data_IF_657345405008
#
_entry.id   IF_657345405008
#
_cell.length_a   1.000
_cell.length_b   1.000
_cell.length_c   1.000
_cell.angle_alpha   90.00
_cell.angle_beta   90.00
_cell.angle_gamma   90.00
#
_symmetry.space_group_name_H-M   'P 1'
#
loop_
_entity.id
_entity.type
_entity.pdbx_description
1 polymer ?
#
# COMPACT_ATOMS: atom_id res chain seq x y z
N UNK A 1 -11.61 -52.64 -55.16
CA UNK A 1 -12.52 -52.13 -54.07
C UNK A 1 -12.24 -50.45 -53.72
N UNK A 2 -12.71 -49.88 -53.77
CA UNK A 2 -12.81 -48.50 -53.80
C UNK A 2 -12.53 -47.97 -52.07
N UNK A 3 -11.21 -47.44 -51.31
CA UNK A 3 -11.77 -47.26 -50.17
C UNK A 3 -11.26 -45.58 -50.30
N UNK A 4 -12.28 -45.02 -49.91
CA UNK A 4 -12.90 -43.44 -49.56
C UNK A 4 -12.59 -43.43 -48.26
N UNK A 5 -11.69 -42.88 -47.46
CA UNK A 5 -11.13 -42.54 -45.95
C UNK A 5 -11.32 -41.13 -45.90
N UNK A 6 -12.16 -40.40 -45.07
CA UNK A 6 -12.77 -39.07 -45.20
C UNK A 6 -11.77 -38.74 -44.06
N UNK A 7 -11.05 -37.53 -44.44
CA UNK A 7 -10.12 -36.19 -44.12
C UNK A 7 -11.49 -35.91 -42.53
N UNK A 8 -10.94 -36.15 -41.64
CA UNK A 8 -11.55 -35.14 -40.45
C UNK A 8 -10.53 -33.79 -40.56
N UNK A 9 -11.62 -32.54 -40.64
CA UNK A 9 -10.69 -31.20 -40.39
C UNK A 9 -11.77 -30.97 -38.83
N UNK A 10 -10.11 -31.51 -37.97
CA UNK A 10 -9.97 -30.97 -36.66
C UNK A 10 -10.47 -28.98 -37.04
N UNK A 11 -11.43 -28.69 -36.60
CA UNK A 11 -11.79 -27.43 -36.32
C UNK A 11 -11.04 -27.36 -35.06
N UNK A 12 -10.20 -26.38 -35.21
CA UNK A 12 -9.18 -25.48 -34.01
C UNK A 12 -10.38 -24.38 -33.76
N UNK A 13 -10.89 -24.77 -32.57
CA UNK A 13 -11.97 -23.58 -31.84
C UNK A 13 -10.70 -22.91 -30.89
N UNK A 14 -9.98 -22.45 -31.66
CA UNK A 14 -9.04 -21.20 -31.00
C UNK A 14 -9.92 -20.48 -30.34
N UNK A 15 -10.66 -20.74 -28.79
CA UNK A 15 -10.93 -19.72 -27.86
C UNK A 15 -10.66 -18.65 -27.48
N UNK A 16 -10.79 -17.51 -28.47
CA UNK A 16 -10.60 -16.39 -28.27
C UNK A 16 -10.47 -16.14 -26.29
N UNK A 17 -9.49 -16.31 -25.60
CA UNK A 17 -9.57 -15.88 -24.23
C UNK A 17 -9.39 -14.40 -24.32
N UNK A 18 -10.68 -13.83 -24.52
CA UNK A 18 -10.45 -12.32 -24.55
C UNK A 18 -9.56 -11.87 -23.26
N UNK A 19 -8.96 -10.96 -23.26
CA UNK A 19 -8.14 -10.39 -22.21
C UNK A 19 -8.92 -9.66 -21.71
N UNK A 20 -9.81 -10.03 -20.76
CA UNK A 20 -10.34 -8.55 -19.86
C UNK A 20 -9.53 -7.30 -19.67
N UNK A 21 -9.49 -6.74 -20.59
CA UNK A 21 -8.76 -5.70 -19.89
C UNK A 21 -8.88 -4.19 -19.30
N UNK A 22 -10.10 -4.56 -18.97
CA UNK A 22 -11.01 -3.84 -17.70
C UNK A 22 -10.63 -3.63 -16.49
N UNK A 23 -10.42 -2.24 -16.00
CA UNK A 23 -10.34 -2.42 -14.59
C UNK A 23 -11.04 -2.92 -13.87
N UNK A 24 -11.23 -3.59 -13.12
CA UNK A 24 -11.99 -4.11 -12.03
C UNK A 24 -13.18 -3.32 -11.47
N UNK A 25 -14.50 -3.24 -10.93
CA UNK A 25 -15.53 -2.52 -10.52
C UNK A 25 -15.07 -2.61 -9.29
N UNK A 26 -15.49 -1.42 -9.07
CA UNK A 26 -16.00 -0.72 -7.62
C UNK A 26 -17.32 -1.55 -7.30
N UNK A 27 -17.02 -1.51 -5.91
CA UNK A 27 -18.21 -1.82 -4.79
C UNK A 27 -18.76 -1.05 -3.78
N UNK A 28 -17.84 -0.28 -3.74
CA UNK A 28 -17.80 1.50 -3.24
C UNK A 28 -18.84 2.13 -3.95
N UNK A 29 -19.62 2.94 -3.48
CA UNK A 29 -20.30 4.38 -4.09
C UNK A 29 -19.38 5.34 -4.54
N UNK A 30 -19.46 5.62 -5.48
CA UNK A 30 -18.41 6.98 -6.27
C UNK A 30 -18.67 7.90 -5.30
N UNK A 31 -19.55 8.68 -4.78
CA UNK A 31 -19.96 9.65 -3.88
C UNK A 31 -18.85 9.20 -2.75
N UNK A 32 -18.59 8.29 -1.85
CA UNK A 32 -17.55 7.57 -0.91
C UNK A 32 -16.61 7.42 -1.14
N UNK A 33 -15.94 7.10 -2.62
CA UNK A 33 -15.17 6.61 -2.97
C UNK A 33 -14.04 8.56 -3.13
N UNK A 34 -15.07 9.22 -3.75
CA UNK A 34 -14.65 10.61 -4.14
C UNK A 34 -14.03 11.53 -2.93
N UNK A 35 -15.06 11.23 -1.61
CA UNK A 35 -14.98 11.70 -0.15
C UNK A 35 -13.78 11.75 0.72
N UNK A 36 -13.05 10.55 0.30
CA UNK A 36 -11.96 10.00 0.93
C UNK A 36 -10.82 10.78 0.73
N UNK A 37 -10.23 11.75 -0.51
CA UNK A 37 -9.06 12.30 -0.69
C UNK A 37 -9.43 13.94 0.31
N UNK A 38 -8.59 13.99 1.03
CA UNK A 38 -8.13 15.37 1.68
C UNK A 38 -7.09 16.05 1.24
N UNK A 39 -6.86 17.06 0.47
CA UNK A 39 -5.55 17.67 0.01
C UNK A 39 -5.33 19.06 1.03
N UNK A 40 -5.28 19.04 2.26
CA UNK A 40 -5.40 20.20 3.42
C UNK A 40 -4.85 21.36 2.65
N UNK A 41 -3.97 21.68 2.18
CA UNK A 41 -3.35 22.81 1.48
C UNK A 41 -3.64 23.51 0.14
N UNK A 42 -4.63 22.79 -0.48
CA UNK A 42 -5.10 22.83 -1.45
C UNK A 42 -4.19 21.99 -2.63
N UNK A 43 -4.71 21.91 -4.09
CA UNK A 43 -3.77 21.34 -5.37
C UNK A 43 -3.67 23.09 -6.24
N UNK A 44 -2.16 23.35 -5.76
CA UNK A 44 -1.54 24.83 -6.04
C UNK A 44 -1.10 24.54 -7.38
N UNK A 45 -0.75 23.53 -8.01
CA UNK A 45 -0.43 23.39 -9.45
C UNK A 45 1.47 22.98 -9.13
N UNK A 46 1.62 22.72 -8.09
CA UNK A 46 3.32 22.56 -7.36
C UNK A 46 4.24 21.87 -8.75
N UNK A 47 4.97 22.31 -8.91
CA UNK A 47 6.08 21.71 -10.02
C UNK A 47 6.28 20.26 -10.12
N UNK A 48 6.72 19.80 -8.75
CA UNK A 48 7.01 18.06 -8.33
C UNK A 48 5.53 17.25 -8.61
N UNK A 49 4.19 18.08 -8.80
CA UNK A 49 2.92 17.39 -8.96
C UNK A 49 2.44 17.30 -7.29
N UNK A 50 1.37 16.08 -7.72
CA UNK A 50 0.57 15.36 -6.37
C UNK A 50 1.08 14.31 -5.58
N UNK A 51 1.52 14.32 -3.95
CA UNK A 51 1.90 13.31 -3.52
C UNK A 51 0.50 12.82 -3.00
N UNK A 52 -0.09 11.69 -2.96
CA UNK A 52 -1.00 11.02 -2.28
C UNK A 52 -0.05 10.02 -1.51
N UNK A 53 -0.83 10.74 0.50
CA UNK A 53 -0.19 9.53 1.51
C UNK A 53 -1.17 8.81 1.33
N UNK A 54 -0.56 7.50 2.01
CA UNK A 54 -1.99 6.48 2.16
C UNK A 54 -1.75 5.97 3.82
N UNK A 55 -2.29 5.56 4.65
CA UNK A 55 -1.85 5.26 5.97
C UNK A 55 -1.94 3.76 6.00
N UNK A 56 -1.58 3.55 7.26
CA UNK A 56 -1.17 2.39 7.69
C UNK A 56 -2.58 1.61 8.49
N UNK A 57 -2.38 0.80 8.62
CA UNK A 57 -3.18 -0.62 9.45
C UNK A 57 -3.61 0.48 11.07
N UNK A 58 -4.69 1.04 11.27
CA UNK A 58 -5.51 1.28 12.57
C UNK A 58 -5.63 2.38 12.36
N UNK A 59 -5.16 3.10 11.32
CA UNK A 59 -4.56 4.33 10.83
C UNK A 59 -5.73 5.22 9.76
N UNK A 60 -6.16 6.48 9.41
CA UNK A 60 -6.59 7.06 8.66
C UNK A 60 -5.46 8.57 8.19
N UNK A 61 -5.83 8.94 7.18
CA UNK A 61 -4.53 10.32 6.55
C UNK A 61 -4.91 11.01 7.43
N UNK A 62 -5.89 11.68 7.90
CA UNK A 62 -5.94 12.88 8.97
C UNK A 62 -5.25 12.13 10.58
N UNK A 63 -5.47 10.87 10.72
CA UNK A 63 -4.56 10.55 11.62
C UNK A 63 -3.12 10.53 12.10
N UNK A 64 -2.24 10.26 11.05
CA UNK A 64 -1.07 9.57 10.30
C UNK A 64 -0.23 11.18 10.22
N UNK A 65 -0.74 11.78 8.64
CA UNK A 65 -0.20 12.37 8.45
C UNK A 65 0.40 14.37 8.65
N UNK A 66 -0.17 14.92 9.62
CA UNK A 66 -0.63 15.79 10.25
C UNK A 66 0.68 15.91 10.98
N UNK A 67 1.97 16.73 10.94
CA UNK A 67 2.67 16.91 11.45
C UNK A 67 4.23 16.12 11.58
N UNK A 68 4.04 15.50 10.02
CA UNK A 68 5.41 14.47 9.64
C UNK A 68 6.14 15.16 8.89
N UNK A 69 7.38 14.92 8.65
CA UNK A 69 8.33 15.91 7.86
C UNK A 69 7.54 15.88 6.17
N UNK A 70 6.82 15.08 6.24
CA UNK A 70 6.47 14.80 4.36
C UNK A 70 5.09 15.50 4.36
N UNK A 71 4.28 16.12 5.37
CA UNK A 71 3.54 17.17 5.38
C UNK A 71 3.66 18.34 5.35
N UNK A 72 4.97 18.50 6.32
CA UNK A 72 5.41 19.62 6.76
C UNK A 72 6.93 20.01 5.56
N UNK A 73 7.68 19.52 4.71
CA UNK A 73 8.73 19.99 4.39
C UNK A 73 8.55 19.71 2.63
N UNK A 74 7.56 18.65 2.31
CA UNK A 74 7.52 18.59 0.75
C UNK A 74 6.56 19.06 0.05
N UNK A 75 5.80 20.56 0.39
CA UNK A 75 5.35 21.49 -0.13
C UNK A 75 7.40 22.52 -0.79
N UNK A 76 7.84 22.42 0.01
CA UNK A 76 8.82 23.11 0.21
C UNK A 76 10.36 22.64 -0.43
N UNK A 77 10.70 21.12 -0.70
CA UNK A 77 11.37 20.46 -0.98
C UNK A 77 11.63 20.86 -2.47
N UNK A 78 12.72 21.27 -3.59
CA UNK A 78 13.28 21.06 -4.73
C UNK A 78 11.99 19.73 -5.48
N UNK A 79 11.29 19.75 -6.40
CA UNK A 79 10.65 21.01 -6.89
C UNK A 79 9.48 21.78 -6.44
N UNK A 80 9.01 21.01 -5.22
CA UNK A 80 7.58 21.26 -4.38
C UNK A 80 6.17 20.40 -4.54
N UNK A 81 5.63 19.78 -3.83
CA UNK A 81 4.45 18.86 -4.18
C UNK A 81 3.28 19.61 -3.52
N UNK A 82 2.46 19.22 -4.08
CA UNK A 82 0.92 19.07 -3.77
C UNK A 82 0.41 18.05 -3.13
N UNK A 83 0.39 18.26 -1.25
CA UNK A 83 0.65 16.74 -0.45
C UNK A 83 -1.30 16.74 -0.41
N UNK A 84 -1.79 15.47 -0.80
CA UNK A 84 -3.05 14.76 -0.40
C UNK A 84 -2.86 13.83 0.71
N UNK A 85 -3.85 13.31 1.09
CA UNK A 85 -4.00 11.86 1.80
C UNK A 85 -5.06 11.71 1.40
N UNK A 86 -5.15 10.21 1.66
CA UNK A 86 -6.32 9.30 1.87
C UNK A 86 -7.55 9.02 3.43
N UNK A 87 -8.09 9.78 3.54
CA UNK A 87 -8.96 8.96 4.52
C UNK A 87 -9.43 8.16 4.67
N UNK A 88 -9.05 6.71 4.57
CA UNK A 88 -9.78 5.46 4.87
C UNK A 88 -10.89 5.26 5.58
N UNK A 89 -12.26 4.98 5.63
CA UNK A 89 -13.37 4.87 6.49
C UNK A 89 -12.56 3.76 7.18
N UNK A 90 -11.86 2.80 6.63
CA UNK A 90 -11.43 1.95 6.81
C UNK A 90 -10.31 2.11 8.50
N UNK A 91 -10.21 2.75 8.53
CA UNK A 91 -8.93 2.83 9.04
C UNK A 91 -7.35 1.75 8.53
N UNK A 92 -7.64 1.32 7.46
CA UNK A 92 -7.42 -0.11 6.94
C UNK A 92 -7.79 -1.58 7.72
N UNK A 93 -8.19 -1.70 8.25
CA UNK A 93 -8.93 -2.75 9.52
C UNK A 93 -9.84 -3.82 8.49
N UNK A 94 -10.91 -3.42 7.90
CA UNK A 94 -11.50 -3.51 6.97
C UNK A 94 -10.70 -4.71 5.46
N UNK A 95 -11.99 -5.05 5.03
CA UNK A 95 -11.56 -5.82 3.61
C UNK A 95 -10.43 -4.93 2.31
N UNK A 96 -9.28 -5.01 2.32
CA UNK A 96 -8.28 -4.64 1.84
C UNK A 96 -8.13 -4.44 0.23
N UNK A 97 -9.22 -5.24 -0.59
CA UNK A 97 -9.81 -5.14 -0.85
C UNK A 97 -10.94 -4.65 -1.56
N UNK A 98 -11.44 -3.68 -1.08
CA UNK A 98 -12.42 -2.34 -0.75
C UNK A 98 -11.18 -1.48 -0.44
N UNK A 99 -10.30 -1.45 0.63
CA UNK A 99 -9.56 -0.16 1.04
C UNK A 99 -8.42 0.21 -0.29
N UNK A 100 -8.25 -0.67 -1.51
CA UNK A 100 -7.74 -0.56 -2.51
C UNK A 100 -8.47 0.01 -3.26
N UNK A 101 -10.17 0.02 -3.43
CA UNK A 101 -10.60 0.67 -4.11
C UNK A 101 -10.40 2.21 -3.87
N UNK A 102 -10.40 2.71 -3.07
CA UNK A 102 -10.22 4.31 -2.76
C UNK A 102 -9.20 4.67 -3.27
N UNK A 103 -7.97 3.94 -3.01
CA UNK A 103 -6.68 4.36 -3.54
C UNK A 103 -6.99 4.34 -5.62
N UNK A 104 -7.57 3.50 -6.15
CA UNK A 104 -7.36 2.91 -7.30
C UNK A 104 -8.80 3.89 -8.02
N UNK A 105 -9.64 4.35 -7.16
CA UNK A 105 -10.82 5.04 -8.16
C UNK A 105 -9.93 6.44 -8.08
N UNK A 106 -9.13 7.14 -7.25
CA UNK A 106 -8.93 8.75 -6.70
C UNK A 106 -7.34 9.32 -7.21
N UNK A 107 -6.39 8.09 -8.15
CA UNK A 107 -5.48 7.91 -8.54
C UNK A 107 -5.86 9.03 -10.29
N UNK A 108 -6.74 8.71 -10.88
CA UNK A 108 -7.23 9.23 -12.00
C UNK A 108 -7.58 10.77 -12.18
N UNK A 109 -7.84 11.38 -10.95
CA UNK A 109 -8.94 12.33 -10.24
C UNK A 109 -7.66 13.57 -10.17
N UNK A 110 -6.80 12.68 -9.23
CA UNK A 110 -5.66 13.47 -8.65
C UNK A 110 -4.39 13.73 -10.15
N UNK A 111 -4.76 12.90 -10.77
CA UNK A 111 -3.26 12.28 -12.00
C UNK A 111 -3.87 13.69 -13.16
N UNK A 112 -5.49 13.82 -13.35
CA UNK A 112 -5.79 15.43 -14.11
C UNK A 112 -5.89 16.32 -13.62
N UNK A 113 -5.64 16.41 -12.17
CA UNK A 113 -5.66 17.87 -11.45
C UNK A 113 -3.64 18.27 -11.25
N UNK A 114 -2.72 16.61 -11.32
CA UNK A 114 -1.45 17.62 -11.48
C UNK A 114 -0.98 17.91 -12.58
N UNK A 115 0.03 18.99 -12.50
CA UNK A 115 0.78 19.51 -13.11
C UNK A 115 1.43 18.28 -14.16
N UNK A 116 1.89 17.28 -13.63
CA UNK A 116 2.84 16.32 -13.76
C UNK A 116 1.75 15.28 -15.19
N UNK A 117 0.63 15.17 -15.03
CA UNK A 117 -0.49 14.32 -15.66
C UNK A 117 -0.22 13.20 -14.75
N UNK A 118 0.62 12.65 -13.90
CA UNK A 118 0.79 11.96 -12.63
C UNK A 118 0.75 12.42 -11.66
N UNK A 119 0.52 11.03 -10.38
CA UNK A 119 0.77 11.37 -9.14
C UNK A 119 1.64 10.26 -8.84
N UNK A 120 2.57 10.87 -7.68
CA UNK A 120 3.27 9.21 -6.66
C UNK A 120 2.12 8.91 -5.90
N UNK A 121 1.75 7.64 -5.26
CA UNK A 121 1.33 6.67 -4.91
C UNK A 121 1.58 5.25 -4.70
N UNK A 122 0.90 4.66 -3.52
CA UNK A 122 0.93 3.45 -3.26
C UNK A 122 1.09 1.99 -4.49
N UNK A 123 -0.39 2.13 -5.60
CA UNK A 123 -0.47 1.56 -6.35
C UNK A 123 -1.55 1.78 -7.62
N UNK A 124 -1.53 2.07 -8.75
CA UNK A 124 -1.64 1.69 -10.23
C UNK A 124 -0.43 2.32 -11.19
N UNK A 125 -0.76 2.03 -12.78
CA UNK A 125 0.27 1.97 -13.71
C UNK A 125 0.61 3.06 -14.59
N UNK A 126 -0.31 3.23 -14.84
CA UNK A 126 -0.30 4.10 -16.18
C UNK A 126 -0.18 6.12 -15.62
N UNK A 127 -0.92 6.23 -14.41
CA UNK A 127 -0.71 7.07 -13.52
C UNK A 127 0.24 7.91 -12.33
N UNK A 128 1.01 6.91 -12.67
CA UNK A 128 1.88 6.86 -11.15
C UNK A 128 3.31 7.01 -11.65
N UNK A 129 3.88 8.21 -11.01
CA UNK A 129 5.07 8.35 -11.30
C UNK A 129 6.32 7.95 -10.69
N UNK A 130 5.61 7.59 -9.80
CA UNK A 130 6.58 6.48 -8.06
C UNK A 130 5.71 6.27 -7.14
N UNK A 131 6.64 4.76 -6.84
CA UNK A 131 5.70 4.52 -5.63
C UNK A 131 6.74 4.39 -4.55
N UNK A 132 6.64 4.84 -3.51
CA UNK A 132 7.50 4.85 -2.33
C UNK A 132 6.59 4.52 -1.17
N UNK A 133 7.44 3.08 -0.65
CA UNK A 133 6.63 2.30 0.28
C UNK A 133 7.49 2.29 1.62
N UNK A 134 7.07 2.51 2.77
CA UNK A 134 7.37 2.59 3.76
C UNK A 134 7.14 1.34 5.04
N UNK A 135 7.81 0.81 5.42
CA UNK A 135 7.37 -0.42 6.07
C UNK A 135 6.64 -1.77 5.20
N UNK A 136 6.68 -1.73 3.54
CA UNK A 136 5.94 -2.82 3.06
C UNK A 136 5.99 -3.87 3.21
N UNK A 137 4.66 -4.49 3.31
CA UNK A 137 4.53 -6.00 4.10
C UNK A 137 3.67 -6.80 2.49
N UNK A 138 4.73 -6.70 0.89
CA UNK A 138 4.62 -7.15 0.06
C UNK A 138 4.11 -8.96 0.01
N UNK A 139 4.99 -9.69 1.04
CA UNK A 139 4.85 -10.79 0.86
C UNK A 139 3.62 -11.67 2.32
N UNK A 140 3.12 -10.11 3.15
CA UNK A 140 2.27 -10.67 4.23
C UNK A 140 3.73 -10.28 5.42
N UNK A 141 2.81 -10.26 6.59
CA UNK A 141 3.48 -10.63 7.66
C UNK A 141 2.86 -11.41 8.33
N UNK A 142 4.13 -11.82 9.79
CA UNK A 142 3.79 -12.43 10.99
C UNK A 142 3.07 -12.46 11.87
N UNK A 143 1.96 -12.57 12.69
CA UNK A 143 1.39 -12.15 13.84
C UNK A 143 0.43 -11.52 14.26
N UNK A 144 -0.49 -11.11 12.99
CA UNK A 144 -1.46 -10.32 13.32
C UNK A 144 -2.67 -10.92 13.56
N UNK A 145 -3.42 -12.15 13.28
CA UNK A 145 -4.19 -12.57 14.13
C UNK A 145 -4.06 -13.42 14.84
N UNK A 146 -2.82 -13.69 15.43
CA UNK A 146 -2.10 -14.09 16.86
C UNK A 146 -2.23 -13.00 17.94
N UNK A 147 -2.09 -11.88 17.46
CA UNK A 147 -2.55 -10.40 18.43
C UNK A 147 -3.36 -10.22 18.98
N UNK A 148 -4.82 -10.47 17.79
CA UNK A 148 -6.19 -10.60 18.40
C UNK A 148 -6.61 -11.37 19.12
N UNK A 149 -5.91 -12.70 19.30
CA UNK A 149 -5.85 -13.60 20.41
C UNK A 149 -5.57 -12.83 21.71
N UNK A 150 -4.54 -12.90 21.44
CA UNK A 150 -3.87 -12.41 22.56
C UNK A 150 -4.80 -10.89 23.77
N UNK A 151 -4.78 -10.14 22.89
CA UNK A 151 -6.05 -9.06 23.08
C UNK A 151 -7.40 -9.73 23.55
N UNK A 152 -7.69 -11.28 23.75
CA UNK A 152 -9.18 -12.03 24.05
C UNK A 152 -9.89 -11.54 23.09
N UNK A 153 -9.40 -11.11 21.69
CA UNK A 153 -10.87 -10.99 20.62
C UNK A 153 -11.69 -12.61 19.93
N UNK A 154 -12.64 -12.56 20.19
CA UNK A 154 -13.27 -13.30 19.08
C UNK A 154 -13.82 -13.26 17.86
N UNK A 155 -12.51 -13.58 17.04
CA UNK A 155 -12.10 -13.13 15.61
C UNK A 155 -10.69 -12.05 15.33
N UNK A 156 -11.37 -11.48 14.28
CA UNK A 156 -10.12 -10.25 14.36
C UNK A 156 -10.77 -9.70 12.94
N UNK A 157 -9.44 -8.22 12.42
CA UNK A 157 -10.06 -8.04 11.57
C UNK A 157 -9.76 -8.55 10.29
N UNK A 158 -10.46 -8.01 8.91
CA UNK A 158 -10.34 -8.32 7.72
C UNK A 158 -8.79 -8.78 7.21
N UNK A 159 -8.66 -7.13 7.37
CA UNK A 159 -7.08 -7.07 6.90
C UNK A 159 -6.01 -7.77 8.20
N UNK A 160 -6.31 -8.32 8.97
CA UNK A 160 -5.10 -8.61 9.54
C UNK A 160 -5.11 -9.98 9.11
N UNK A 161 -5.88 -11.25 8.26
CA UNK A 161 -5.81 -12.60 8.34
C UNK A 161 -5.26 -12.08 6.83
N UNK A 162 -5.77 -10.64 5.73
CA UNK A 162 -5.38 -10.71 4.71
C UNK A 162 -4.02 -10.07 4.45
N UNK A 163 -3.11 -10.15 5.82
CA UNK A 163 -1.92 -9.22 5.39
C UNK A 163 -1.06 -10.31 6.17
N UNK A 164 -1.52 -11.73 6.75
CA UNK A 164 -1.03 -12.55 7.24
C UNK A 164 -0.21 -13.26 6.04
N UNK A 165 1.19 -13.68 6.11
CA UNK A 165 1.66 -14.24 5.37
C UNK A 165 0.95 -15.70 5.01
N UNK A 166 0.90 -16.13 3.61
CA UNK A 166 0.38 -17.41 3.02
C UNK A 166 -0.92 -16.68 3.15
N UNK A 167 -2.14 -15.65 3.46
CA UNK A 167 -3.14 -15.21 3.23
C UNK A 167 -3.42 -16.05 1.42
N UNK A 168 -4.88 -15.65 1.53
CA UNK A 168 -5.57 -16.18 0.29
C UNK A 168 -5.44 -14.99 -0.92
N UNK A 169 -5.14 -13.73 0.31
CA UNK A 169 -4.83 -11.97 -0.78
C UNK A 169 -3.64 -11.90 -0.77
N UNK A 170 -2.69 -12.35 -0.09
CA UNK A 170 -1.04 -11.89 -0.55
C UNK A 170 -0.95 -12.97 -1.68
N UNK A 171 -1.19 -14.29 -1.55
CA UNK A 171 -1.36 -15.39 -2.68
C UNK A 171 -2.07 -14.72 -3.96
N UNK A 172 -2.58 -14.27 -3.83
CA UNK A 172 -3.17 -13.27 -4.75
C UNK A 172 -1.92 -12.36 -5.53
N UNK A 173 -2.17 -11.57 -4.72
CA UNK A 173 -1.59 -10.29 -4.86
C UNK A 173 -0.11 -10.61 -5.80
N UNK A 174 0.34 -11.59 -4.94
CA UNK A 174 1.78 -11.90 -5.48
C UNK A 174 2.03 -12.07 -6.96
N UNK A 175 0.91 -13.36 -7.68
CA UNK A 175 1.06 -13.21 -8.78
C UNK A 175 0.73 -12.67 -10.35
N UNK A 176 1.21 -10.99 -9.37
CA UNK A 176 0.88 -10.12 -10.63
C UNK A 176 1.65 -8.68 -9.87
N UNK A 177 2.09 -8.97 -8.23
CA UNK A 177 2.27 -7.80 -7.76
C UNK A 177 3.45 -8.45 -6.31
N UNK A 178 4.53 -9.44 -6.78
CA UNK A 178 5.38 -9.76 -6.12
C UNK A 178 6.63 -9.01 -6.90
N UNK A 179 6.73 -7.41 -7.86
CA UNK A 179 7.48 -7.15 -7.97
C UNK A 179 7.12 -5.58 -8.21
N UNK A 180 7.91 -4.65 -8.57
CA UNK A 180 7.38 -3.50 -8.74
C UNK A 180 6.67 -3.37 -9.87
N UNK A 181 5.64 -2.51 -10.24
CA UNK A 181 4.82 -2.37 -11.06
C UNK A 181 5.25 -1.55 -11.86
N UNK A 182 5.42 -0.14 -11.38
CA UNK A 182 6.16 1.33 -11.51
C UNK A 182 7.36 1.08 -10.99
N UNK A 183 7.61 2.83 -11.15
CA UNK A 183 8.64 3.19 -10.83
C UNK A 183 8.66 2.78 -9.29
N UNK A 184 9.51 2.42 -8.59
CA UNK A 184 9.32 1.73 -6.77
C UNK A 184 10.78 1.98 -6.18
N UNK A 185 10.12 2.34 -4.79
CA UNK A 185 11.59 2.63 -3.65
C UNK A 185 10.77 1.85 -2.12
N UNK A 186 11.13 0.79 -1.90
CA UNK A 186 10.96 0.35 -0.62
C UNK A 186 12.01 0.83 0.50
N UNK A 187 11.12 1.25 1.71
CA UNK A 187 11.78 1.71 2.93
C UNK A 187 11.48 0.84 3.62
N UNK A 188 12.27 0.13 4.56
CA UNK A 188 11.73 -0.53 6.17
C UNK A 188 13.23 -0.48 7.27
N UNK A 189 12.85 -0.73 8.15
CA UNK A 189 13.92 -0.96 9.13
C UNK A 189 14.04 -2.32 9.85
N UNK A 190 15.06 -2.61 10.24
CA UNK A 190 15.24 -4.26 10.38
C UNK A 190 15.17 -4.65 11.36
N UNK A 191 14.43 -3.56 12.70
CA UNK A 191 14.16 -3.54 13.72
C UNK A 191 12.85 -3.73 14.27
N UNK A 192 12.23 -3.80 12.72
CA UNK A 192 10.37 -3.29 13.25
C UNK A 192 9.96 -4.52 13.89
N UNK A 193 9.49 -4.57 14.88
CA UNK A 193 8.50 -5.44 15.32
C UNK A 193 7.28 -5.68 14.88
N UNK A 194 6.39 -5.07 14.42
CA UNK A 194 5.61 -5.06 13.62
C UNK A 194 5.19 -5.67 12.03
N UNK A 195 5.84 -5.62 11.34
CA UNK A 195 6.05 -5.97 10.24
C UNK A 195 7.26 -7.15 10.11
N UNK A 196 6.78 -8.35 10.02
CA UNK A 196 8.13 -9.06 10.19
C UNK A 196 7.90 -10.49 8.94
N UNK A 197 8.80 -11.08 8.53
CA UNK A 197 10.32 -10.73 8.89
C UNK A 197 11.18 -8.98 8.24
N UNK A 198 11.79 -8.22 8.52
CA UNK A 198 12.47 -7.37 8.40
C UNK A 198 14.06 -7.28 8.40
N UNK A 199 14.83 -8.43 8.84
CA UNK A 199 16.20 -8.84 8.51
C UNK A 199 16.98 -9.92 7.75
N UNK A 200 16.46 -11.07 7.68
CA UNK A 200 16.45 -11.84 7.12
C UNK A 200 15.32 -12.37 5.84
N UNK A 201 15.49 -12.26 4.60
CA UNK A 201 14.13 -12.25 3.70
C UNK A 201 12.77 -11.32 4.19
N UNK A 202 13.29 -9.97 3.88
CA UNK A 202 12.06 -9.26 4.22
C UNK A 202 11.03 -9.36 3.56
N UNK A 203 9.90 -8.67 4.18
CA UNK A 203 8.90 -8.83 3.60
C UNK A 203 8.36 -7.23 2.73
N UNK A 204 9.40 -6.51 3.05
CA UNK A 204 9.38 -5.09 2.92
C UNK A 204 10.21 -4.97 1.46
N UNK A 205 11.20 -6.19 0.98
CA UNK A 205 12.01 -6.43 -0.30
C UNK A 205 10.97 -6.55 -1.30
N UNK A 206 11.00 -5.37 -2.32
CA UNK A 206 10.32 -5.93 -3.57
C UNK A 206 11.30 -5.67 -4.53
N UNK A 207 11.10 -7.11 -5.62
CA UNK A 207 12.03 -7.39 -6.78
C UNK A 207 11.72 -6.03 -7.60
N UNK A 208 12.92 -5.72 -8.78
CA UNK A 208 12.34 -4.52 -9.29
C UNK A 208 12.37 -2.89 -8.98
N UNK A 209 11.85 -3.14 -7.58
CA UNK A 209 12.37 -1.29 -6.89
C UNK A 209 13.42 -1.35 -6.00
N UNK A 210 13.98 0.28 -5.70
CA UNK A 210 15.40 0.49 -5.20
C UNK A 210 15.05 0.33 -3.87
N UNK A 211 15.47 -0.87 -3.34
CA UNK A 211 15.26 -1.75 -1.90
C UNK A 211 16.32 -0.93 -0.52
N UNK A 212 16.03 -0.46 0.11
CA UNK A 212 16.66 -0.24 1.37
C UNK A 212 16.27 -0.37 3.27
N UNK A 213 16.99 -0.92 3.74
CA UNK A 213 16.84 -0.49 4.95
C UNK A 213 17.90 -0.25 5.41
N UNK A 214 17.14 0.99 6.68
CA UNK A 214 17.47 2.19 6.99
C UNK A 214 19.56 1.60 7.96
N UNK A 215 19.00 0.38 8.28
CA UNK A 215 20.27 -0.27 9.18
C UNK A 215 21.45 -0.40 7.83
N UNK A 216 21.09 -0.26 6.66
CA UNK A 216 22.21 -1.01 5.69
C UNK A 216 23.65 0.04 5.77
N UNK A 217 24.35 -0.72 5.30
CA UNK A 217 25.99 0.23 5.57
C UNK A 217 25.95 1.22 4.83
N UNK A 218 25.45 1.40 3.56
CA UNK A 218 26.07 2.27 2.76
C UNK A 218 25.06 3.55 2.96
N UNK A 219 23.82 2.94 3.68
CA UNK A 219 22.84 4.13 4.28
C UNK A 219 23.31 4.54 6.00
N UNK A 220 22.28 4.42 6.91
CA UNK A 220 22.87 4.67 8.37
C UNK A 220 23.63 3.55 9.03
N UNK A 221 23.79 2.59 8.89
CA UNK A 221 24.47 1.23 9.70
C UNK A 221 23.47 0.74 10.38
N UNK A 222 24.03 0.01 11.55
CA UNK A 222 22.98 -0.07 12.92
C UNK A 222 22.78 0.20 13.96
N UNK A 223 23.08 2.07 13.85
CA UNK A 223 23.32 2.51 14.60
C UNK A 223 21.62 3.40 14.56
N UNK A 224 20.78 3.01 13.16
CA UNK A 224 19.43 3.44 13.39
C UNK A 224 18.39 2.35 14.21
N UNK A 225 17.72 2.70 14.89
CA UNK A 225 16.71 2.57 15.87
C UNK A 225 15.31 2.34 15.66
N UNK A 226 14.61 3.63 14.07
CA UNK A 226 13.53 3.15 14.35
C UNK A 226 12.45 2.52 14.47
N UNK A 227 11.80 1.88 14.88
CA UNK A 227 10.22 1.15 15.07
C UNK A 227 9.44 1.37 14.07
N UNK A 228 8.71 0.36 13.73
CA UNK A 228 7.60 0.36 12.76
C UNK A 228 7.02 2.15 12.31
N UNK A 229 6.57 2.72 13.89
CA UNK A 229 5.78 4.09 13.80
C UNK A 229 6.88 4.97 13.70
N UNK A 230 8.34 5.15 14.10
CA UNK A 230 8.85 5.77 13.48
C UNK A 230 9.75 6.51 12.88
N UNK A 231 9.46 5.23 11.30
CA UNK A 231 9.50 5.26 10.26
C UNK A 231 8.96 6.39 9.50
N UNK A 232 8.13 6.69 9.71
CA UNK A 232 7.07 7.98 9.26
C UNK A 232 7.91 9.68 9.49
N UNK A 233 8.64 9.42 10.62
CA UNK A 233 9.10 10.04 11.20
C UNK A 233 10.70 10.46 11.31
N UNK A 234 11.03 9.08 10.63
CA UNK A 234 12.61 8.85 10.66
C UNK A 234 13.43 10.02 9.21
N UNK A 235 14.37 10.79 9.50
CA UNK A 235 15.22 11.43 8.78
C UNK A 235 15.86 11.14 7.33
N UNK A 236 16.05 9.42 7.79
CA UNK A 236 16.88 8.80 6.74
C UNK A 236 15.93 8.51 5.26
N UNK A 237 14.90 8.32 6.20
CA UNK A 237 13.74 7.25 5.13
C UNK A 237 13.07 8.49 4.59
N UNK A 238 13.01 9.84 5.32
CA UNK A 238 12.42 11.21 4.47
C UNK A 238 13.32 11.65 3.32
N UNK A 239 14.43 11.13 3.69
CA UNK A 239 15.40 11.98 2.63
C UNK A 239 15.88 11.03 1.56
N UNK A 240 15.69 9.77 1.78
CA UNK A 240 15.59 8.66 0.34
C UNK A 240 13.62 9.22 -0.36
N UNK A 241 13.07 9.19 0.69
CA UNK A 241 11.45 9.15 0.03
C UNK A 241 11.75 10.63 -0.90
N UNK A 242 12.08 11.93 -0.54
CA UNK A 242 12.56 12.76 -1.65
C UNK A 242 13.36 12.73 -2.33
N UNK A 243 14.41 11.81 -2.48
CA UNK A 243 15.38 11.49 -3.76
C UNK A 243 14.76 10.88 -4.63
N UNK A 244 13.79 9.64 -4.17
CA UNK A 244 12.92 9.02 -5.02
C UNK A 244 11.55 9.88 -5.94
N UNK A 245 11.23 10.72 -5.17
CA UNK A 245 10.20 11.65 -5.75
C UNK A 245 11.23 12.74 -6.35
N UNK A 246 12.16 12.96 -6.70
CA UNK A 246 12.90 13.74 -7.48
C UNK A 246 13.79 12.96 -8.65
N UNK A 247 14.21 11.87 -8.71
CA UNK A 247 14.58 11.01 -9.38
C UNK A 247 13.43 9.59 -10.05
N UNK A 248 12.79 10.07 -10.57
CA UNK A 248 11.25 9.37 -11.25
C UNK A 248 11.11 7.55 -10.24
N UNK A 249 11.19 8.16 -9.14
CA UNK A 249 10.49 6.97 -8.18
C UNK A 249 11.88 6.06 -7.51
N UNK A 250 13.14 5.75 -8.12
CA UNK A 250 14.05 5.41 -7.51
C UNK A 250 14.88 6.12 -6.42
N UNK A 251 14.56 5.84 -5.47
CA UNK A 251 15.95 6.72 -4.66
C UNK A 251 17.53 5.74 -5.01
N UNK A 252 18.80 6.19 -4.37
CA UNK A 252 19.55 6.06 -4.12
C UNK A 252 20.89 5.92 -3.27
N UNK A 253 20.90 4.99 -3.06
CA UNK A 253 22.32 5.20 -1.82
C UNK A 253 23.93 6.03 -2.15
N UNK A 254 24.20 6.13 -3.37
CA UNK A 254 25.04 6.53 -4.09
C UNK A 254 24.77 8.49 -4.02
N UNK A 255 23.40 8.48 -3.58
CA UNK A 255 22.78 10.38 -3.64
C UNK A 255 22.66 10.22 -2.64
N UNK A 256 22.67 9.31 -1.40
CA UNK A 256 22.13 9.80 0.09
C UNK A 256 23.34 10.02 0.50
N UNK A 257 22.74 11.72 1.24
CA UNK A 257 23.99 11.87 2.40
C UNK A 257 23.68 11.40 3.94
N UNK A 258 24.78 10.81 4.08
CA UNK A 258 24.95 10.32 5.90
C UNK A 258 24.39 11.11 6.54
N UNK A 259 24.35 12.32 6.76
CA UNK A 259 24.26 13.43 7.39
C UNK A 259 22.37 13.25 7.86
N UNK A 260 21.96 12.47 6.94
CA UNK A 260 20.60 12.39 6.97
C UNK A 260 19.97 11.55 8.00
N UNK A 261 20.93 10.28 8.45
CA UNK A 261 20.60 9.68 9.54
C UNK A 261 20.86 10.23 10.98
N UNK A 262 20.66 11.62 10.98
CA UNK A 262 20.42 12.21 12.58
C UNK A 262 19.44 13.65 12.10
N UNK A 263 19.52 13.90 11.12
CA UNK A 263 18.79 15.69 11.03
C UNK A 263 17.68 15.55 10.10
N UNK A 264 16.95 16.29 9.81
CA UNK A 264 15.87 17.04 8.35
C UNK A 264 16.73 17.87 7.79
N UNK A 265 16.96 17.51 6.24
CA UNK A 265 17.68 19.08 5.37
C UNK A 265 17.42 20.41 5.75
N UNK A 266 15.70 20.38 6.36
CA UNK A 266 15.15 21.62 6.63
C UNK A 266 15.20 21.15 8.25
N UNK A 267 15.56 23.00 8.99
CA UNK A 267 15.66 23.10 10.31
C UNK A 267 14.51 23.19 10.87
N UNK A 268 13.42 23.56 9.96
CA UNK A 268 11.99 24.42 10.56
C UNK A 268 11.65 23.65 11.90
N UNK A 269 11.91 22.50 11.49
CA UNK A 269 11.08 21.68 13.18
C UNK A 269 11.67 20.96 13.04
N UNK A 270 12.02 20.20 14.37
CA UNK A 270 13.12 19.64 14.88
C UNK A 270 12.40 17.73 15.29
N UNK A 271 13.44 16.72 15.25
CA UNK A 271 12.57 15.44 15.98
C UNK A 271 11.93 15.69 16.86
N UNK A 272 11.79 16.29 17.84
CA UNK A 272 10.87 16.36 19.11
C UNK A 272 8.86 17.07 18.39
N UNK A 273 9.40 17.72 17.17
CA UNK A 273 8.23 18.25 16.77
C UNK A 273 7.48 17.19 16.06
N UNK A 274 8.37 16.24 15.75
CA UNK A 274 7.79 15.21 14.89
C UNK A 274 7.00 14.07 15.81
N UNK A 275 8.64 13.83 16.83
CA UNK A 275 7.80 12.80 17.76
C UNK A 275 6.28 12.90 18.71
N UNK A 276 5.90 14.38 18.42
CA UNK A 276 4.11 14.25 18.72
C UNK A 276 2.99 14.01 17.71
N UNK A 277 3.76 13.06 16.76
CA UNK A 277 2.94 12.44 15.70
C UNK A 277 3.11 10.72 16.32
N UNK A 278 4.62 10.78 16.79
CA UNK A 278 4.60 9.47 17.00
C UNK A 278 3.34 8.96 18.10
N UNK A 279 3.46 9.37 18.76
CA UNK A 279 2.49 9.72 20.44
C UNK A 279 1.31 9.42 19.98
N UNK A 280 1.00 10.43 19.30
CA UNK A 280 -0.91 10.62 18.84
C UNK A 280 -0.56 9.25 17.84
N UNK A 281 -0.17 8.60 17.08
CA UNK A 281 -0.46 7.49 16.86
C UNK A 281 -0.40 5.84 17.45
N UNK A 282 0.55 6.51 17.99
CA UNK A 282 0.71 4.84 19.38
C UNK A 282 -0.66 5.39 20.32
N UNK A 283 -1.33 6.59 20.95
CA UNK A 283 -2.25 6.91 21.88
C UNK A 283 -3.52 5.84 20.53
N UNK A 284 -3.43 6.26 19.50
CA UNK A 284 -4.65 5.48 18.58
C UNK A 284 -4.73 4.21 18.47
N UNK A 285 -3.74 3.75 18.18
CA UNK A 285 -3.16 2.02 18.01
C UNK A 285 -3.63 1.71 19.67
N UNK A 286 -2.92 1.75 20.67
CA UNK A 286 -3.18 1.65 22.30
C UNK A 286 -4.60 1.59 22.68
N UNK A 287 -5.87 2.87 22.08
CA UNK A 287 -6.79 3.25 22.31
C UNK A 287 -7.89 3.14 21.31
N UNK A 288 -6.93 1.88 20.18
CA UNK A 288 -8.32 1.18 18.84
C UNK A 288 -9.66 0.59 19.70
N UNK A 289 -9.55 0.27 20.61
CA UNK A 289 -10.74 -0.13 21.30
C UNK A 289 -11.71 0.41 22.41
N UNK A 290 -11.14 1.53 22.87
CA UNK A 290 -11.85 2.56 23.34
C UNK A 290 -12.35 3.42 22.76
N UNK A 291 -11.70 4.02 21.36
CA UNK A 291 -11.83 4.93 20.44
C UNK A 291 -13.27 4.87 20.04
N UNK A 292 -14.57 5.60 20.66
CA UNK A 292 -15.50 5.86 19.86
C UNK A 292 -15.61 5.89 18.43
N UNK A 293 -14.56 7.24 17.50
CA UNK A 293 -14.73 6.69 16.00
C UNK A 293 -14.00 5.39 15.77
N UNK A 294 -13.01 4.59 16.20
CA UNK A 294 -13.07 3.19 15.72
C UNK A 294 -14.05 2.39 15.63
N UNK A 295 -15.07 2.43 16.82
CA UNK A 295 -16.11 1.77 17.61
C UNK A 295 -16.94 1.82 16.11
N UNK A 296 -17.23 3.40 16.19
CA UNK A 296 -18.39 4.00 15.05
C UNK A 296 -17.77 3.79 13.89
N UNK A 297 -16.83 3.11 12.94
CA UNK A 297 -16.11 2.50 11.92
C UNK A 297 -17.05 1.72 11.51
N UNK A 298 -17.84 0.46 12.76
CA UNK A 298 -18.54 -0.35 12.02
C UNK A 298 -18.00 -2.33 11.59
N UNK A 299 -16.43 -2.13 12.36
CA UNK A 299 -15.46 -3.22 11.31
C UNK A 299 -15.79 -4.43 12.48
N UNK A 300 -16.56 -5.48 11.62
CA UNK A 300 -17.32 -6.35 12.30
C UNK A 300 -15.74 -7.42 12.35
N UNK A 301 -15.28 -7.88 13.90
CA UNK A 301 -14.37 -8.58 14.10
C UNK A 301 -15.26 -10.30 13.11
N UNK A 302 -14.43 -10.71 12.25
CA UNK A 302 -14.29 -11.74 11.38
C UNK A 302 -13.78 -13.26 11.85
N UNK A 303 -13.94 -14.00 11.94
CA UNK A 303 -13.78 -15.74 11.92
C UNK A 303 -12.39 -16.16 10.92
N UNK A 304 -12.59 -15.62 10.14
CA UNK A 304 -11.59 -16.01 8.96
C UNK A 304 -11.52 -15.00 7.98
N UNK A 305 -10.25 -15.11 6.85
CA UNK A 305 -10.41 -13.98 5.87
C UNK A 305 -11.24 -14.02 5.11
N UNK A 306 -11.66 -12.37 4.54
CA UNK A 306 -12.55 -12.58 3.48
C UNK A 306 -12.57 -13.01 2.42
N UNK A 307 -13.59 -13.65 1.58
CA UNK A 307 -13.26 -14.25 0.38
C UNK A 307 -12.67 -13.14 -0.85
N UNK A 308 -11.79 -13.55 -1.66
CA UNK A 308 -11.33 -12.72 -2.92
C UNK A 308 -12.66 -12.60 -3.58
N UNK A 309 -12.84 -11.29 -4.17
CA UNK A 309 -13.63 -10.58 -4.87
C UNK A 309 -13.21 -11.16 -6.39
N UNK A 310 -15.13 -11.27 -7.36
CA UNK A 310 -14.59 -12.34 -8.65
C UNK A 310 -13.64 -12.05 -9.56
N UNK A 311 -13.04 -10.75 -9.61
CA UNK A 311 -12.17 -10.37 -10.47
C UNK A 311 -11.13 -10.77 -10.52
N UNK A 312 -10.50 -11.03 -9.08
CA UNK A 312 -9.26 -12.11 -8.60
C UNK A 312 -9.11 -13.29 -9.53
N UNK A 313 -10.58 -13.79 -9.51
CA UNK A 313 -10.10 -15.55 -9.94
C UNK A 313 -10.36 -15.29 -11.48
N UNK A 314 -11.30 -14.11 -11.82
CA UNK A 314 -11.78 -14.09 -13.36
C UNK A 314 -10.33 -13.36 -14.21
N UNK A 315 -9.75 -12.92 -13.35
CA UNK A 315 -7.28 -12.32 -14.05
C UNK A 315 -6.86 -13.88 -13.87
N UNK A 316 -6.85 -14.84 -13.09
CA UNK A 316 -7.05 -16.20 -13.25
C UNK A 316 -5.35 -15.64 -11.49
N UNK A 317 -5.73 -14.98 -11.02
CA UNK A 317 -4.76 -14.78 -9.76
C UNK A 317 -4.87 -15.68 -8.40
N UNK A 318 -6.46 -16.23 -8.61
CA UNK A 318 -6.97 -17.17 -7.64
C UNK A 318 -8.12 -18.49 -8.37
N UNK A 319 -8.40 -19.10 -7.46
CA UNK A 319 -9.48 -20.22 -7.95
C UNK A 319 -10.64 -19.74 -6.76
N UNK A 320 -10.05 -19.43 -5.70
CA UNK A 320 -11.34 -19.54 -4.81
C UNK A 320 -11.66 -17.85 -4.16
N UNK A 321 -13.41 -17.45 -5.00
CA UNK A 321 -13.10 -15.90 -5.28
C UNK A 321 -14.88 -16.54 -4.51
N UNK A 322 -15.82 -15.82 -4.08
CA UNK A 322 -16.96 -15.14 -3.82
C UNK A 322 -17.80 -15.16 -5.24
N UNK A 323 -18.91 -16.70 -5.39
CA UNK A 323 -19.51 -16.54 -6.43
C UNK A 323 -18.90 -17.49 -7.47
N UNK A 324 -17.53 -18.11 -6.61
CA UNK A 324 -16.76 -19.26 -7.84
C UNK A 324 -17.65 -20.47 -7.06
N UNK A 325 -18.93 -20.93 -6.71
CA UNK A 325 -19.25 -21.83 -6.99
C UNK A 325 -19.47 -22.26 -8.63
N UNK A 326 -18.88 -23.62 -8.67
CA UNK A 326 -18.75 -24.13 -10.13
C UNK A 326 -20.27 -24.32 -10.03
N UNK A 327 -21.08 -23.53 -10.88
CA UNK A 327 -22.98 -23.90 -11.57
C UNK A 327 -22.49 -25.05 -12.45
N UNK A 328 -22.38 -26.35 -11.57
CA UNK A 328 -22.55 -27.55 -12.56
C UNK A 328 -24.12 -27.82 -12.88
N UNK A 329 -24.56 -26.98 -13.85
CA UNK A 329 -25.57 -27.25 -14.13
C UNK A 329 -25.81 -28.68 -14.15
N UNK A 330 -25.34 -29.94 -13.78
CA UNK A 330 -25.69 -31.00 -14.71
C UNK A 330 -27.10 -30.48 -15.19
N UNK A 331 -27.03 -30.58 -16.13
CA UNK A 331 -28.23 -31.49 -17.11
C UNK A 331 -28.39 -32.68 -17.26
N UNK A 332 -29.28 -33.15 -16.70
CA UNK A 332 -29.69 -34.43 -16.66
C UNK A 332 -31.60 -34.15 -16.86
#
# INVERSE_FOLDING_TARGET
>A
MNMRYLLLAMSFMTACVASVSTDAPFSVDTADLKKAVECPRGISGATGGIVLLVSGTTLSGGDEWPGTPYYEYLPYEGPGYDVCWLNNPSKGLGDAQVSSEYIAYNIPLLASKSTTGKIAIPSTRARVSAYIAISGMFYGTLGPVARCQAEGLNGCYPSFYQMSNGSAYIDAQMRRGGRALVPTTSLWSRVDGTVIPEDVDPTSYLEGAANFAVQQGNICGSGDTSDHVHMVIDPAVYALAVDALAHSGHASATRFNKTSCHVFSNGTYNQAYFNATVDRINNIIVNASASTTYQATGYNLTAAEPPLKAYVCEQGQATNCMGWWPVIVQIT
#
